data_IF_547231898307
#
_entry.id   IF_547231898307
#
_cell.length_a   1.000
_cell.length_b   1.000
_cell.length_c   1.000
_cell.angle_alpha   90.00
_cell.angle_beta   90.00
_cell.angle_gamma   90.00
#
_symmetry.space_group_name_H-M   'P 1'
#
loop_
_entity.id
_entity.type
_entity.pdbx_description
1 polymer ?
#
# COMPACT_ATOMS: atom_id res chain seq x y z
N UNK A 1 -21.61 24.14 -0.97
CA UNK A 1 -21.63 22.33 -0.55
C UNK A 1 -21.68 22.69 0.98
N UNK A 2 -22.48 21.83 1.18
CA UNK A 2 -23.29 21.34 2.69
C UNK A 2 -22.53 19.83 2.77
N UNK A 3 -22.07 19.09 3.66
CA UNK A 3 -21.63 18.05 4.46
C UNK A 3 -23.02 17.08 4.97
N UNK A 4 -23.68 16.26 4.39
CA UNK A 4 -24.37 15.66 4.70
C UNK A 4 -23.69 14.59 5.90
N UNK A 5 -24.44 14.36 7.20
CA UNK A 5 -23.88 13.68 7.80
C UNK A 5 -23.80 11.96 7.75
N UNK A 6 -23.48 11.37 7.05
CA UNK A 6 -22.94 10.28 6.18
C UNK A 6 -21.56 9.59 6.53
N UNK A 7 -21.13 8.41 7.40
CA UNK A 7 -20.05 8.02 7.84
C UNK A 7 -19.66 6.59 6.84
N UNK A 8 -20.47 6.41 5.59
CA UNK A 8 -20.57 5.63 4.71
C UNK A 8 -21.86 5.18 3.91
N UNK A 9 -21.85 4.51 2.99
CA UNK A 9 -23.18 3.59 2.65
C UNK A 9 -22.61 2.26 2.37
N UNK A 10 -23.57 1.70 1.96
CA UNK A 10 -24.40 -0.10 1.90
C UNK A 10 -24.60 0.11 0.61
N UNK A 11 -24.19 -0.90 -0.55
CA UNK A 11 -24.72 -1.48 -1.70
C UNK A 11 -25.76 -2.38 -1.60
N UNK A 12 -27.21 -1.92 -1.86
CA UNK A 12 -28.06 -3.10 -1.72
C UNK A 12 -29.13 -3.40 -3.59
N UNK A 13 -28.78 -4.68 -3.33
CA UNK A 13 -30.15 -4.86 -4.47
C UNK A 13 -31.02 -5.45 -4.26
N UNK A 14 -32.28 -5.06 -4.55
CA UNK A 14 -33.83 -5.26 -4.02
C UNK A 14 -34.20 -5.00 -5.40
N UNK A 15 -35.29 -5.87 -5.70
CA UNK A 15 -36.36 -6.19 -6.89
C UNK A 15 -35.41 -5.58 -8.41
N UNK A 16 -34.04 -5.90 -8.68
CA UNK A 16 -33.22 -5.70 -9.63
C UNK A 16 -33.21 -4.27 -9.81
N UNK A 17 -32.96 -3.70 -9.02
CA UNK A 17 -32.48 -2.30 -8.71
C UNK A 17 -31.60 -1.97 -7.63
N UNK A 18 -30.27 -1.33 -7.96
CA UNK A 18 -28.94 -0.95 -7.12
C UNK A 18 -29.68 0.56 -6.14
N UNK A 19 -29.31 0.22 -4.82
CA UNK A 19 -29.29 1.13 -3.76
C UNK A 19 -28.22 1.13 -2.93
N UNK A 20 -27.94 2.87 -2.50
CA UNK A 20 -26.84 2.80 -1.55
C UNK A 20 -27.80 3.92 -0.42
N UNK A 21 -27.55 2.64 1.01
CA UNK A 21 -27.93 3.34 1.83
C UNK A 21 -27.51 3.46 2.81
N UNK A 22 -27.06 4.42 3.89
CA UNK A 22 -26.15 4.94 4.53
C UNK A 22 -25.96 4.18 5.87
N UNK A 23 -25.50 4.08 6.37
CA UNK A 23 -24.64 2.74 7.33
C UNK A 23 -25.85 2.30 8.67
N UNK A 24 -26.62 3.82 8.98
CA UNK A 24 -27.47 3.82 9.76
C UNK A 24 -28.68 4.10 9.56
N UNK A 25 -28.90 3.78 7.90
CA UNK A 25 -30.19 3.33 7.60
C UNK A 25 -31.50 5.20 7.17
N UNK A 26 -30.61 6.03 7.78
CA UNK A 26 -31.20 7.39 7.78
C UNK A 26 -31.30 8.12 6.19
N UNK A 27 -30.26 7.70 5.57
CA UNK A 27 -30.32 8.47 3.55
C UNK A 27 -30.18 7.50 3.05
N UNK A 28 -30.88 7.31 2.07
CA UNK A 28 -30.91 6.30 0.66
C UNK A 28 -30.79 7.36 -0.67
N UNK A 29 -29.91 6.54 -1.43
CA UNK A 29 -29.97 7.43 -3.32
C UNK A 29 -30.24 5.78 -4.23
N UNK A 30 -30.49 5.96 -5.31
CA UNK A 30 -30.65 5.40 -6.31
C UNK A 30 -29.91 5.77 -7.35
N UNK A 31 -28.76 5.36 -8.22
CA UNK A 31 -27.66 5.74 -8.98
C UNK A 31 -27.04 5.12 -9.30
N UNK A 32 -25.61 5.56 -10.24
CA UNK A 32 -24.66 4.83 -10.16
C UNK A 32 -23.46 4.79 -9.43
N UNK A 33 -22.53 4.18 -9.03
CA UNK A 33 -21.27 4.13 -8.16
C UNK A 33 -20.38 4.34 -9.16
N UNK A 34 -19.46 4.97 -9.00
CA UNK A 34 -18.28 5.52 -9.95
C UNK A 34 -16.58 5.10 -8.89
N UNK A 35 -16.70 4.54 -9.39
CA UNK A 35 -14.84 4.13 -8.38
C UNK A 35 -13.83 5.40 -9.64
N UNK A 36 -13.48 6.43 -8.79
CA UNK A 36 -12.64 7.50 -9.53
C UNK A 36 -11.56 7.84 -9.36
N UNK A 37 -11.02 6.35 -8.82
CA UNK A 37 -9.06 6.18 -8.60
C UNK A 37 -8.98 5.20 -10.35
N UNK A 38 -9.84 4.06 -10.32
CA UNK A 38 -9.86 3.69 -11.38
C UNK A 38 -11.06 3.98 -13.18
N UNK A 39 -12.03 5.41 -12.56
CA UNK A 39 -12.70 5.45 -13.83
C UNK A 39 -13.85 4.76 -13.89
N UNK A 40 -14.08 3.57 -13.12
CA UNK A 40 -14.77 2.21 -13.27
C UNK A 40 -16.15 2.76 -13.14
N UNK A 41 -17.41 2.22 -13.37
CA UNK A 41 -18.80 2.32 -13.04
C UNK A 41 -18.96 0.68 -12.25
N UNK A 42 -19.62 0.86 -11.43
CA UNK A 42 -20.05 -0.40 -10.05
C UNK A 42 -21.26 -0.32 -9.91
N UNK A 43 -21.85 -1.21 -10.92
CA UNK A 43 -23.48 -1.48 -11.53
C UNK A 43 -23.62 -2.66 -10.07
N UNK A 44 -23.19 -3.17 -9.79
CA UNK A 44 -23.19 -5.07 -9.61
C UNK A 44 -22.54 -5.17 -8.18
N UNK A 45 -23.10 -5.91 -7.07
CA UNK A 45 -22.86 -5.91 -5.98
C UNK A 45 -20.85 -7.40 -5.49
N UNK A 46 -21.11 -7.87 -6.61
CA UNK A 46 -20.30 -8.88 -6.89
C UNK A 46 -18.68 -7.82 -7.48
N UNK A 47 -18.97 -6.97 -8.22
CA UNK A 47 -18.44 -5.74 -8.47
C UNK A 47 -17.74 -5.04 -7.42
N UNK A 48 -18.16 -5.06 -6.18
CA UNK A 48 -17.75 -4.08 -4.96
C UNK A 48 -16.20 -4.81 -4.63
N UNK A 49 -16.35 -6.33 -4.17
CA UNK A 49 -15.37 -7.01 -3.63
C UNK A 49 -13.83 -6.78 -4.56
N UNK A 50 -14.40 -6.88 -5.89
CA UNK A 50 -12.82 -6.41 -7.04
C UNK A 50 -12.62 -4.88 -6.93
N UNK A 51 -13.13 -3.69 -6.27
CA UNK A 51 -12.82 -2.08 -5.64
C UNK A 51 -11.89 -2.15 -4.11
N UNK A 52 -12.66 -3.11 -3.45
CA UNK A 52 -12.79 -2.33 -1.85
C UNK A 52 -11.12 -3.31 -1.46
N UNK A 53 -10.39 -4.02 -2.12
CA UNK A 53 -9.27 -4.78 -2.01
C UNK A 53 -8.59 -4.57 -2.94
N UNK A 54 -8.79 -3.33 -3.87
CA UNK A 54 -7.31 -3.24 -4.90
C UNK A 54 -6.95 -1.20 -5.09
N UNK A 55 -5.68 -1.91 -5.30
CA UNK A 55 -5.50 0.32 -5.63
C UNK A 55 -4.72 0.10 -6.84
N UNK A 56 -5.45 1.18 -8.06
CA UNK A 56 -5.03 1.09 -9.09
C UNK A 56 -4.12 1.96 -9.55
N UNK A 57 -2.45 1.23 -8.96
CA UNK A 57 -1.53 2.71 -9.17
C UNK A 57 -1.17 2.68 -10.51
N UNK A 58 -1.16 2.18 -11.03
CA UNK A 58 -1.12 2.49 -12.78
C UNK A 58 -1.98 4.05 -12.84
N UNK A 59 -3.28 3.86 -12.69
CA UNK A 59 -4.12 4.68 -13.02
C UNK A 59 -4.05 6.16 -12.75
N UNK A 60 -3.92 5.52 -11.12
CA UNK A 60 -3.68 7.15 -9.98
C UNK A 60 -2.82 8.39 -10.56
N UNK A 61 -1.51 7.59 -11.46
CA UNK A 61 -0.68 8.48 -11.69
C UNK A 61 0.68 8.65 -10.47
N UNK A 62 0.61 8.22 -9.39
CA UNK A 62 1.47 7.90 -8.29
C UNK A 62 2.89 7.89 -8.69
N UNK A 63 3.81 8.10 -8.45
CA UNK A 63 5.11 8.14 -9.19
C UNK A 63 5.78 7.25 -7.54
N UNK A 64 5.95 5.86 -7.70
CA UNK A 64 5.99 5.30 -6.18
C UNK A 64 7.63 5.44 -6.20
N UNK A 65 8.39 5.44 -7.33
CA UNK A 65 10.00 6.11 -6.91
C UNK A 65 10.30 7.09 -6.18
N UNK A 66 9.37 7.94 -5.94
CA UNK A 66 9.66 9.33 -5.51
C UNK A 66 9.39 8.88 -4.23
N UNK A 67 8.87 7.70 -3.50
CA UNK A 67 8.60 7.52 -2.41
C UNK A 67 9.43 7.51 -1.03
N UNK A 68 10.52 7.12 -1.86
CA UNK A 68 11.83 6.75 -0.96
C UNK A 68 12.24 4.95 -0.71
N UNK A 69 11.33 4.24 -1.87
CA UNK A 69 11.57 3.16 -1.47
C UNK A 69 12.88 2.15 -1.31
N UNK A 70 12.92 1.34 -0.29
CA UNK A 70 14.15 0.02 -0.71
C UNK A 70 13.95 -0.98 -1.17
N UNK A 71 14.80 -1.04 -2.22
CA UNK A 71 14.12 -1.82 -3.37
C UNK A 71 15.07 -3.32 -2.80
N UNK A 72 14.01 -4.35 -3.32
CA UNK A 72 14.56 -6.22 -2.82
C UNK A 72 14.11 -6.64 -4.10
N UNK A 73 15.22 -7.36 -4.73
CA UNK A 73 14.98 -8.20 -5.73
C UNK A 73 15.10 -7.69 -7.57
N UNK A 74 14.68 -8.17 -8.18
CA UNK A 74 15.06 -7.78 -9.87
C UNK A 74 14.34 -8.08 -10.56
N UNK A 75 13.41 -8.80 -10.10
CA UNK A 75 12.48 -9.48 -11.27
C UNK A 75 11.32 -8.35 -11.80
N UNK A 76 10.77 -8.77 -12.92
CA UNK A 76 10.07 -8.15 -13.83
C UNK A 76 9.09 -7.25 -13.46
N UNK A 77 8.59 -7.98 -12.26
CA UNK A 77 6.83 -7.92 -11.93
C UNK A 77 7.12 -6.61 -10.38
N UNK A 78 6.24 -5.61 -10.02
CA UNK A 78 7.01 -4.81 -8.96
C UNK A 78 5.91 -5.01 -8.15
N UNK A 79 6.05 -4.97 -6.65
CA UNK A 79 5.40 -5.13 -5.79
C UNK A 79 5.51 -4.07 -4.59
N UNK A 80 4.41 -3.17 -4.39
CA UNK A 80 4.57 -2.08 -3.20
C UNK A 80 4.45 -2.39 -1.85
N UNK A 81 5.68 -2.37 -0.99
CA UNK A 81 5.11 -2.75 0.80
C UNK A 81 5.38 -1.31 1.15
N UNK A 82 4.45 -0.97 2.30
CA UNK A 82 4.25 -0.19 3.04
C UNK A 82 5.00 -0.65 4.23
N UNK A 83 6.25 -0.19 5.33
CA UNK A 83 6.68 -0.84 6.26
C UNK A 83 6.54 0.65 7.14
N UNK A 84 6.71 -0.17 8.79
CA UNK A 84 6.94 0.42 9.58
C UNK A 84 8.62 0.19 10.19
N UNK A 85 9.60 0.51 10.39
CA UNK A 85 11.06 0.27 10.55
C UNK A 85 10.37 -0.86 12.15
N UNK A 86 9.65 -0.69 13.03
CA UNK A 86 9.58 -1.60 14.67
C UNK A 86 8.31 -2.50 14.16
N UNK A 87 7.60 -2.80 13.19
CA UNK A 87 6.48 -3.27 13.19
C UNK A 87 6.96 -5.05 13.04
N UNK A 88 6.86 -5.60 14.10
CA UNK A 88 6.75 -7.16 13.72
C UNK A 88 6.14 -7.86 12.89
N UNK A 89 5.20 -7.69 12.67
CA UNK A 89 5.03 -8.28 11.41
C UNK A 89 5.33 -8.16 10.11
N UNK A 90 5.68 -6.66 9.99
CA UNK A 90 6.74 -5.88 8.69
C UNK A 90 7.94 -7.09 8.61
N UNK A 91 8.62 -7.65 9.31
CA UNK A 91 9.51 -8.64 9.75
C UNK A 91 9.20 -9.99 9.54
N UNK A 92 7.85 -10.64 9.43
CA UNK A 92 7.57 -11.31 9.10
C UNK A 92 7.22 -11.63 7.24
N UNK A 93 6.80 -10.75 6.63
CA UNK A 93 6.79 -10.21 5.22
C UNK A 93 7.97 -10.18 4.80
N UNK A 94 8.93 -8.99 5.48
CA UNK A 94 10.42 -9.18 4.89
C UNK A 94 10.68 -10.58 4.43
N UNK A 95 10.78 -11.43 5.62
CA UNK A 95 11.86 -12.66 5.05
C UNK A 95 11.19 -13.44 4.34
N UNK A 96 10.09 -12.93 3.53
CA UNK A 96 9.43 -13.65 2.71
C UNK A 96 9.98 -12.95 1.32
N UNK A 97 10.64 -12.64 1.41
CA UNK A 97 10.46 -11.29 0.16
C UNK A 97 12.07 -12.20 -0.66
N UNK A 98 12.99 -12.27 0.39
CA UNK A 98 14.48 -12.85 -0.69
C UNK A 98 13.74 -14.23 -1.69
N UNK A 99 13.27 -15.33 -0.98
CA UNK A 99 12.60 -16.40 -1.72
C UNK A 99 12.38 -16.12 -2.98
N UNK A 100 11.79 -14.53 -3.32
CA UNK A 100 10.37 -14.05 -4.97
C UNK A 100 11.72 -13.03 -5.29
N UNK A 101 12.82 -12.85 -4.97
CA UNK A 101 13.56 -11.92 -5.38
C UNK A 101 13.84 -11.60 -6.95
N UNK A 102 14.35 -12.85 -7.59
CA UNK A 102 14.31 -13.34 -8.74
C UNK A 102 12.97 -12.86 -9.73
N UNK A 103 11.98 -13.05 -9.22
CA UNK A 103 10.62 -13.07 -9.63
C UNK A 103 10.24 -11.74 -9.97
N UNK A 104 10.24 -11.37 -8.71
CA UNK A 104 9.51 -9.90 -8.18
C UNK A 104 10.85 -8.60 -7.91
N UNK A 105 9.80 -7.49 -7.99
CA UNK A 105 10.91 -6.59 -7.32
C UNK A 105 9.84 -5.88 -6.47
N UNK A 106 10.23 -5.73 -5.07
CA UNK A 106 10.12 -5.33 -4.32
C UNK A 106 10.50 -3.84 -3.27
N UNK A 107 9.32 -2.84 -3.97
CA UNK A 107 9.81 -1.42 -3.55
C UNK A 107 8.55 -0.89 -1.70
N UNK A 108 9.98 -1.60 -1.22
CA UNK A 108 9.63 -1.44 0.75
C UNK A 108 9.30 0.17 0.71
N UNK A 109 8.48 0.84 1.42
CA UNK A 109 8.65 2.21 1.40
C UNK A 109 8.01 2.27 3.15
N UNK A 110 8.66 2.67 3.50
CA UNK A 110 9.37 2.91 5.38
C UNK A 110 8.38 3.95 5.42
N UNK A 111 7.39 3.90 6.57
CA UNK A 111 6.44 4.97 7.31
C UNK A 111 6.81 4.82 8.92
N UNK A 112 6.67 5.87 9.45
CA UNK A 112 6.69 6.46 10.43
C UNK A 112 5.17 5.79 11.36
N UNK A 113 4.23 5.34 11.62
CA UNK A 113 3.36 4.60 12.00
C UNK A 113 3.34 4.20 13.64
N UNK A 114 4.25 3.73 14.19
CA UNK A 114 4.36 2.96 15.31
C UNK A 114 5.13 4.30 16.68
N UNK A 115 5.14 5.21 16.41
CA UNK A 115 5.94 6.53 17.18
C UNK A 115 7.28 6.92 16.60
N UNK A 116 8.05 7.97 17.88
CA UNK A 116 8.78 8.65 17.58
C UNK A 116 9.97 7.56 17.22
N UNK A 117 10.47 6.21 17.96
CA UNK A 117 11.70 5.97 17.29
C UNK A 117 11.29 5.43 15.78
N UNK A 118 10.29 5.04 15.09
CA UNK A 118 10.41 4.38 13.78
C UNK A 118 10.18 5.65 13.10
N UNK A 119 9.75 7.06 13.88
CA UNK A 119 9.88 8.47 12.98
C UNK A 119 12.00 9.01 12.46
N UNK A 120 12.45 8.47 14.11
CA UNK A 120 13.99 8.42 13.91
C UNK A 120 14.85 7.35 12.85
N UNK A 121 14.25 6.22 12.87
CA UNK A 121 14.76 4.78 12.00
C UNK A 121 13.83 5.53 10.69
N UNK A 122 13.27 5.37 9.77
CA UNK A 122 12.49 6.37 8.82
C UNK A 122 13.49 7.14 7.80
N UNK A 123 13.92 8.15 8.92
CA UNK A 123 14.81 9.37 8.37
C UNK A 123 16.08 9.17 8.37
N UNK A 124 17.18 7.92 9.55
CA UNK A 124 17.99 7.41 9.26
C UNK A 124 17.86 6.35 7.83
N UNK A 125 17.18 5.47 7.77
CA UNK A 125 17.00 4.86 6.66
C UNK A 125 16.89 5.26 5.50
N UNK A 126 16.35 6.42 5.09
CA UNK A 126 15.96 7.32 3.96
C UNK A 126 17.09 8.15 3.82
N UNK A 127 17.69 8.83 4.11
CA UNK A 127 19.14 9.92 4.38
C UNK A 127 20.33 8.43 3.69
N UNK A 128 20.11 7.47 4.45
CA UNK A 128 21.45 6.37 4.17
C UNK A 128 21.13 5.69 2.38
N UNK A 129 20.17 5.84 2.33
CA UNK A 129 19.66 5.02 0.69
C UNK A 129 20.06 6.16 -0.24
N UNK A 130 20.31 7.24 0.35
CA UNK A 130 21.00 8.18 -0.41
C UNK A 130 22.68 8.61 -0.90
N UNK A 131 22.71 7.55 -0.21
CA UNK A 131 24.70 7.30 -0.09
C UNK A 131 25.35 6.01 -0.42
N UNK A 132 26.47 6.14 -0.22
CA UNK A 132 27.29 4.60 -0.53
C UNK A 132 26.70 3.94 0.54
N UNK A 133 26.15 3.80 1.44
CA UNK A 133 25.86 3.16 3.17
C UNK A 133 24.04 2.30 2.46
N UNK A 134 23.36 2.74 1.52
CA UNK A 134 22.28 2.16 0.78
C UNK A 134 22.24 0.93 1.43
N UNK A 135 23.35 0.23 0.62
CA UNK A 135 22.88 -1.96 1.11
C UNK A 135 23.20 -2.03 2.64
N UNK A 136 23.42 -1.11 3.26
CA UNK A 136 23.68 -1.26 4.70
C UNK A 136 22.49 -0.92 5.53
N UNK A 137 21.34 0.43 4.96
CA UNK A 137 20.42 0.49 5.10
C UNK A 137 19.05 -0.49 4.84
N UNK A 138 19.38 -0.75 3.67
CA UNK A 138 18.40 -1.98 2.87
C UNK A 138 18.21 -3.31 4.06
N UNK A 139 19.47 -4.14 4.12
CA UNK A 139 19.60 -4.56 4.96
C UNK A 139 19.87 -4.72 6.50
N UNK A 140 19.43 -3.70 7.10
CA UNK A 140 19.10 -2.97 8.75
C UNK A 140 17.24 -2.91 8.30
N UNK A 141 16.71 -2.20 7.27
CA UNK A 141 15.85 -2.81 7.41
C UNK A 141 15.06 -4.10 7.38
N UNK A 142 15.42 -4.69 6.38
CA UNK A 142 14.84 -6.09 6.55
C UNK A 142 15.42 -7.20 7.33
N UNK A 143 15.91 -7.07 8.15
CA UNK A 143 16.66 -7.49 9.37
C UNK A 143 15.42 -6.92 10.86
N UNK A 144 15.19 -5.95 10.23
CA UNK A 144 15.01 -4.85 11.58
C UNK A 144 16.28 -5.07 12.84
N UNK A 145 17.50 -4.40 12.17
CA UNK A 145 18.53 -4.69 12.73
C UNK A 145 19.39 -3.43 12.68
N UNK A 146 19.22 -2.16 13.70
CA UNK A 146 19.77 -1.07 13.40
C UNK A 146 20.76 -0.39 13.90
N UNK A 147 21.65 -1.15 14.77
CA UNK A 147 23.14 -1.19 15.64
C UNK A 147 24.04 -0.86 14.81
N UNK A 148 24.17 -1.33 13.55
CA UNK A 148 25.20 -0.99 12.49
C UNK A 148 24.84 0.11 11.70
N UNK A 149 24.44 1.21 12.03
CA UNK A 149 24.12 2.22 11.21
C UNK A 149 24.01 3.42 11.88
N UNK A 150 25.45 4.03 10.96
CA UNK A 150 25.94 5.22 11.74
C UNK A 150 25.31 6.04 12.45
N UNK A 151 25.91 6.80 13.64
CA UNK A 151 24.71 7.45 14.48
C UNK A 151 24.82 9.07 13.77
N UNK A 152 26.03 9.57 13.17
CA UNK A 152 25.63 11.12 12.57
C UNK A 152 25.37 10.64 10.78
N UNK A 153 24.11 11.20 10.54
CA UNK A 153 23.46 11.35 9.29
C UNK A 153 24.03 12.43 8.63
N UNK A 154 24.05 12.25 7.05
CA UNK A 154 24.77 12.91 6.33
C UNK A 154 23.88 14.51 6.36
N UNK A 155 24.92 15.58 6.18
CA UNK A 155 24.39 16.74 6.74
C UNK A 155 23.21 17.30 5.16
N UNK A 156 23.32 16.92 3.98
CA UNK A 156 22.42 17.49 2.90
C UNK A 156 21.36 15.96 2.40
N UNK A 157 20.75 15.46 3.41
CA UNK A 157 19.73 14.29 3.38
C UNK A 157 18.49 15.27 2.57
N UNK A 158 18.00 14.71 1.46
CA UNK A 158 16.83 14.94 1.11
C UNK A 158 15.31 14.62 2.08
N UNK A 159 14.58 15.40 2.72
CA UNK A 159 13.77 14.35 3.18
C UNK A 159 12.26 14.78 2.26
N UNK A 160 11.83 15.05 1.44
CA UNK A 160 10.83 14.98 0.32
C UNK A 160 10.11 13.53 0.07
N UNK A 161 10.84 12.36 0.03
CA UNK A 161 10.54 10.96 -0.38
C UNK A 161 9.85 10.85 0.61
N UNK A 162 10.30 10.95 2.18
CA UNK A 162 9.56 10.45 3.20
C UNK A 162 8.39 11.30 3.68
N UNK A 163 8.17 12.35 3.26
CA UNK A 163 6.95 13.39 3.33
C UNK A 163 5.84 12.95 2.52
N UNK A 164 5.92 12.55 1.63
CA UNK A 164 5.23 11.92 0.16
C UNK A 164 4.50 10.42 0.40
N UNK A 165 5.85 9.47 1.34
CA UNK A 165 5.18 8.70 1.56
C UNK A 165 4.29 8.36 2.09
N UNK A 166 4.64 9.19 3.56
CA UNK A 166 3.41 9.60 4.43
C UNK A 166 2.10 10.36 3.76
N UNK A 167 1.99 11.40 3.07
CA UNK A 167 1.07 12.02 2.30
C UNK A 167 0.22 10.87 1.32
N UNK A 168 1.35 9.95 0.52
CA UNK A 168 0.55 9.04 0.00
C UNK A 168 -0.08 8.07 0.75
N UNK A 169 0.55 7.84 2.12
CA UNK A 169 -0.44 6.38 2.89
C UNK A 169 -1.35 6.68 3.48
N UNK A 170 -1.70 7.89 3.39
CA UNK A 170 -2.91 8.92 4.30
C UNK A 170 -4.12 8.49 2.78
N UNK A 171 -3.51 9.16 1.55
CA UNK A 171 -4.10 9.15 0.45
C UNK A 171 -4.80 7.86 0.01
N UNK A 172 -4.12 7.04 -0.01
CA UNK A 172 -4.10 5.26 -0.13
C UNK A 172 -5.37 4.97 1.55
N UNK A 173 -5.50 5.58 2.00
CA UNK A 173 -6.62 4.84 3.36
C UNK A 173 -5.74 4.21 3.77
N UNK A 174 -4.03 3.92 3.82
CA UNK A 174 -4.30 3.05 4.78
C UNK A 174 -3.91 2.71 6.25
N UNK A 175 -4.34 1.74 6.99
CA UNK A 175 -4.99 1.72 8.45
C UNK A 175 -4.14 0.59 9.44
N UNK A 176 -3.38 0.19 8.16
CA UNK A 176 -2.16 -0.92 9.14
C UNK A 176 -0.98 -1.20 8.27
N UNK A 177 -0.16 -1.47 9.14
CA UNK A 177 1.55 -2.00 8.42
C UNK A 177 1.38 -3.31 8.51
N UNK A 178 2.43 -4.16 8.18
CA UNK A 178 2.90 -4.51 6.49
C UNK A 178 1.44 -4.11 5.56
N UNK A 179 1.29 -3.01 4.32
CA UNK A 179 0.16 -3.00 3.52
C UNK A 179 1.28 -3.31 2.45
N UNK A 180 0.55 -4.61 1.52
CA UNK A 180 1.22 -4.87 0.13
C UNK A 180 0.18 -4.66 -0.76
N UNK A 181 0.57 -4.53 -1.93
CA UNK A 181 -0.16 -3.89 -3.37
C UNK A 181 0.41 -4.63 -4.60
N UNK A 182 -0.10 -5.85 -5.20
CA UNK A 182 0.39 -6.64 -6.07
C UNK A 182 0.50 -5.04 -7.29
N UNK A 183 1.01 -6.02 -8.41
CA UNK A 183 0.81 -5.37 -9.60
C UNK A 183 -0.11 -5.06 -10.71
N UNK A 184 -1.11 -5.57 -9.97
CA UNK A 184 -2.77 -5.94 -10.40
C UNK A 184 -3.70 -5.45 -9.41
N UNK A 185 -2.55 -4.24 -8.68
CA UNK A 185 -3.49 -3.54 -7.45
C UNK A 185 -4.25 -4.02 -6.66
N UNK A 186 -4.46 -5.42 -6.29
CA UNK A 186 -4.69 -6.34 -5.52
C UNK A 186 -4.06 -5.86 -4.20
N UNK A 187 -4.80 -5.64 -3.00
CA UNK A 187 -4.25 -4.67 -1.49
C UNK A 187 -4.27 -6.19 -0.80
N UNK A 188 -3.06 -6.56 0.19
CA UNK A 188 -3.21 -6.97 1.40
C UNK A 188 -2.95 -6.65 2.74
N UNK A 189 -3.63 -6.73 3.85
CA UNK A 189 -3.56 -5.53 5.02
C UNK A 189 -2.83 -6.86 5.98
N UNK A 190 -1.61 -6.03 6.31
CA UNK A 190 -0.97 -7.24 7.03
C UNK A 190 -0.02 -7.89 6.42
N UNK A 191 0.85 -9.07 7.08
CA UNK A 191 1.81 -10.07 6.69
C UNK A 191 0.53 -10.99 5.46
N UNK A 192 0.93 -11.46 4.68
CA UNK A 192 0.18 -12.86 4.04
C UNK A 192 1.06 -14.13 4.88
N UNK A 193 0.55 -14.79 5.09
CA UNK A 193 1.07 -16.22 5.54
C UNK A 193 1.50 -17.10 4.86
N UNK A 194 0.83 -16.78 3.20
CA UNK A 194 1.96 -17.42 2.22
C UNK A 194 1.92 -16.16 0.66
N UNK A 195 3.32 -14.99 0.60
CA UNK A 195 3.28 -14.19 0.13
C UNK A 195 3.19 -14.60 -1.24
N UNK A 196 3.96 -16.07 -1.71
CA UNK A 196 4.28 -16.23 -3.07
C UNK A 196 2.79 -16.82 -3.40
N UNK A 197 2.15 -17.28 -2.83
CA UNK A 197 0.55 -18.33 -3.58
C UNK A 197 -0.21 -16.63 -3.61
N UNK A 198 -0.44 -15.94 -2.42
CA UNK A 198 -1.23 -15.11 -2.36
C UNK A 198 -0.36 -14.15 -4.13
N UNK A 199 0.37 -13.76 -4.13
CA UNK A 199 0.57 -12.84 -5.61
C UNK A 199 0.56 -13.56 -7.03
N UNK A 200 1.03 -15.25 -6.86
CA UNK A 200 0.46 -15.47 -8.02
C UNK A 200 -1.23 -16.10 -8.16
N UNK A 201 -2.08 -16.19 -6.99
CA UNK A 201 -3.41 -16.23 -7.43
C UNK A 201 -3.43 -14.55 -8.30
N UNK A 202 -4.05 -15.02 -9.58
CA UNK A 202 -4.50 -14.38 -10.24
C UNK A 202 -6.13 -14.66 -10.34
N UNK A 203 -6.70 -13.47 -9.03
CA UNK A 203 -8.24 -13.35 -9.53
C UNK A 203 -8.22 -12.59 -10.70
N UNK A 204 -8.64 -13.85 -11.36
CA UNK A 204 -9.42 -13.49 -13.08
C UNK A 204 -10.58 -11.98 -12.58
N UNK A 205 -10.19 -11.35 -12.99
CA UNK A 205 -10.81 -10.00 -13.18
C UNK A 205 -11.64 -10.28 -14.88
N UNK A 206 -12.76 -11.07 -14.66
CA UNK A 206 -13.45 -11.38 -15.43
C UNK A 206 -13.35 -10.00 -16.20
N UNK A 207 -13.19 -10.20 -17.47
CA UNK A 207 -13.17 -9.09 -18.06
C UNK A 207 -14.67 -9.10 -19.16
N UNK A 208 -15.58 -9.25 -18.45
CA UNK A 208 -17.09 -8.81 -19.10
C UNK A 208 -16.66 -7.88 -20.29
N UNK A 209 -16.16 -8.11 -21.69
CA UNK A 209 -17.11 -7.54 -22.31
C UNK A 209 -18.07 -7.58 -22.98
N UNK A 210 -18.88 -6.65 -22.72
CA UNK A 210 -19.73 -5.91 -23.57
C UNK A 210 -19.49 -5.87 -25.01
#
# INVERSE_FOLDING_TARGET
MKALPIDGFNMVEAGGETYFISRNGRFAFKGQLMDTWSKTPITRIEQVDSVMNRIPLADMKLNIDELGPVLVGKGKTSVVVFVDPQCRYCKKLQQQLPALADRYTFKIIPIAVLGQESTILVNKIECLLQTKDKEKATTALLNQDYAGLPEQLPGNCDKEPMQKAVITSAILGLTAVPFVIAQDGRTHKGAPDDLAGWLNSTQSVSTAKQ
#
